data_IF_879141788093
#
_entry.id   IF_879141788093
#
_cell.length_a   1.000
_cell.length_b   1.000
_cell.length_c   1.000
_cell.angle_alpha   90.00
_cell.angle_beta   90.00
_cell.angle_gamma   90.00
#
_symmetry.space_group_name_H-M   'P 1'
#
loop_
_entity.id
_entity.type
_entity.pdbx_description
1 polymer ?
#
# COMPACT_ATOMS: atom_id res chain seq x y z
N UNK A 1 16.05 -12.55 -17.84
CA UNK A 1 15.50 -12.58 -16.63
C UNK A 1 14.12 -12.90 -16.47
N UNK A 2 13.81 -13.28 -15.29
CA UNK A 2 12.24 -13.55 -14.95
C UNK A 2 12.08 -12.40 -14.30
N UNK A 3 10.87 -11.64 -14.96
CA UNK A 3 10.51 -10.99 -14.57
C UNK A 3 9.74 -10.60 -13.37
N UNK A 4 10.12 -9.91 -12.64
CA UNK A 4 9.87 -9.35 -11.64
C UNK A 4 8.09 -9.48 -10.98
N UNK A 5 7.76 -10.33 -10.04
CA UNK A 5 5.81 -10.19 -9.69
C UNK A 5 5.54 -8.71 -9.31
N UNK A 6 4.55 -8.37 -10.44
CA UNK A 6 3.68 -6.94 -10.27
C UNK A 6 2.78 -7.23 -9.03
N UNK A 7 3.03 -6.96 -7.67
CA UNK A 7 1.54 -7.38 -6.71
C UNK A 7 0.90 -5.77 -7.05
N UNK A 8 -1.03 -5.95 -7.38
CA UNK A 8 -1.60 -4.64 -7.31
C UNK A 8 -2.26 -5.18 -6.39
N UNK A 9 -3.12 -4.23 -5.39
CA UNK A 9 -4.25 -4.64 -4.40
C UNK A 9 -5.39 -5.23 -5.02
N UNK A 10 -6.74 -5.47 -4.85
CA UNK A 10 -8.13 -5.73 -5.30
C UNK A 10 -8.61 -6.21 -4.47
N UNK A 11 -9.98 -5.25 -4.35
CA UNK A 11 -11.06 -6.32 -3.48
C UNK A 11 -11.94 -6.85 -4.54
N UNK A 12 -12.44 -8.34 -3.65
CA UNK A 12 -13.54 -9.26 -4.15
C UNK A 12 -13.47 -10.40 -3.17
N UNK A 13 -14.69 -11.06 -2.81
CA UNK A 13 -14.90 -12.28 -2.47
C UNK A 13 -15.14 -13.08 -3.25
N UNK A 14 -14.32 -14.61 -3.15
CA UNK A 14 -14.60 -15.67 -4.29
C UNK A 14 -14.68 -16.89 -3.30
N UNK A 15 -15.54 -17.87 -3.96
CA UNK A 15 -15.14 -19.02 -3.84
C UNK A 15 -14.51 -20.01 -4.76
N UNK A 16 -13.51 -21.05 -4.02
CA UNK A 16 -12.76 -21.64 -4.96
C UNK A 16 -12.65 -22.58 -4.82
N UNK A 17 -12.54 -23.50 -6.24
CA UNK A 17 -12.27 -25.06 -6.07
C UNK A 17 -10.62 -25.19 -6.18
N UNK A 18 -9.55 -25.53 -4.84
CA UNK A 18 -8.43 -25.38 -4.84
C UNK A 18 -7.72 -26.78 -4.79
N UNK A 19 -6.83 -27.10 -5.29
CA UNK A 19 -5.65 -28.41 -5.19
C UNK A 19 -4.58 -27.56 -4.80
N UNK A 20 -3.77 -28.08 -3.38
CA UNK A 20 -3.02 -27.50 -2.58
C UNK A 20 -1.87 -28.80 -3.30
N UNK A 21 -0.67 -27.80 -2.65
CA UNK A 21 0.90 -28.74 -3.30
C UNK A 21 0.88 -30.47 -3.21
N UNK A 22 -0.01 -31.21 -2.51
CA UNK A 22 -0.18 -32.15 -1.81
C UNK A 22 -1.28 -33.26 -2.63
N UNK A 23 -1.81 -32.62 -3.52
CA UNK A 23 -2.87 -32.72 -4.48
C UNK A 23 -4.60 -33.00 -3.80
N UNK A 24 -4.28 -32.20 -2.61
CA UNK A 24 -5.77 -32.19 -1.95
C UNK A 24 -6.39 -31.56 -2.85
N UNK A 25 -7.64 -31.63 -3.27
CA UNK A 25 -8.79 -30.81 -3.62
C UNK A 25 -9.43 -30.09 -2.18
N UNK A 26 -10.17 -28.90 -2.18
CA UNK A 26 -10.64 -28.17 -1.03
C UNK A 26 -11.65 -26.99 -1.68
N UNK A 27 -12.73 -26.87 -1.23
CA UNK A 27 -13.33 -25.54 -1.58
C UNK A 27 -13.16 -24.81 -0.48
N UNK A 28 -13.26 -23.56 -0.72
CA UNK A 28 -12.87 -22.55 0.48
C UNK A 28 -13.32 -20.66 -0.43
N UNK A 29 -13.73 -20.18 0.60
CA UNK A 29 -13.83 -18.97 0.17
C UNK A 29 -12.74 -17.99 0.50
N UNK A 30 -12.87 -17.29 -0.19
CA UNK A 30 -11.28 -15.77 0.44
C UNK A 30 -11.83 -14.99 -0.49
N UNK A 31 -10.79 -13.72 0.50
CA UNK A 31 -11.10 -12.37 0.75
C UNK A 31 -10.16 -11.84 -0.06
N UNK A 32 -9.60 -11.85 -1.59
CA UNK A 32 -8.40 -10.96 -1.89
C UNK A 32 -8.18 -9.82 -1.62
N UNK A 33 -6.91 -10.05 -1.33
CA UNK A 33 -6.54 -8.44 -0.99
C UNK A 33 -5.54 -7.59 -1.99
N UNK A 34 -4.50 -8.76 -2.56
CA UNK A 34 -3.46 -8.92 -3.63
C UNK A 34 -3.38 -9.42 -4.92
N UNK A 35 -3.22 -9.15 -6.22
CA UNK A 35 -2.80 -10.28 -7.40
C UNK A 35 -1.70 -9.78 -8.23
N UNK A 36 -1.20 -10.60 -8.70
CA UNK A 36 0.08 -10.88 -9.23
C UNK A 36 -0.08 -10.79 -10.69
N UNK A 37 -0.39 -9.30 -11.48
CA UNK A 37 -0.51 -8.62 -12.51
C UNK A 37 -0.04 -9.25 -13.91
N UNK A 38 1.30 -9.73 -13.75
CA UNK A 38 2.68 -9.82 -15.10
C UNK A 38 2.40 -10.90 -15.11
N UNK A 39 2.93 -12.21 -14.08
CA UNK A 39 2.63 -13.07 -14.60
C UNK A 39 1.47 -14.21 -14.59
N UNK A 40 1.38 -15.27 -15.44
CA UNK A 40 0.35 -16.10 -15.48
C UNK A 40 0.67 -17.25 -14.72
N UNK A 41 1.98 -17.69 -14.05
CA UNK A 41 1.88 -18.49 -12.93
C UNK A 41 1.95 -17.59 -11.74
N UNK A 42 1.43 -16.52 -11.88
CA UNK A 42 1.41 -15.85 -10.35
C UNK A 42 0.13 -16.26 -9.56
N UNK A 43 -0.03 -15.74 -8.47
CA UNK A 43 -1.29 -15.76 -7.10
C UNK A 43 -1.84 -14.47 -7.05
N UNK A 44 -2.81 -15.31 -5.87
CA UNK A 44 -3.68 -13.62 -5.08
C UNK A 44 -2.86 -14.30 -4.05
N UNK A 45 -3.02 -13.03 -3.57
CA UNK A 45 -3.12 -13.16 -1.63
C UNK A 45 -4.08 -12.96 -0.97
N UNK A 46 -5.11 -13.35 -0.36
CA UNK A 46 -6.68 -13.13 0.10
C UNK A 46 -6.56 -13.71 2.09
N UNK A 47 -7.49 -13.06 1.82
CA UNK A 47 -7.91 -13.98 3.85
C UNK A 47 -8.39 -15.06 3.14
N UNK A 48 -8.22 -16.30 3.92
CA UNK A 48 -9.02 -17.43 4.25
C UNK A 48 -9.94 -17.73 4.61
N UNK A 49 -11.17 -17.70 4.80
CA UNK A 49 -12.11 -17.74 5.86
C UNK A 49 -12.05 -19.40 6.75
N UNK A 50 -12.11 -20.38 5.91
CA UNK A 50 -11.50 -21.61 6.72
C UNK A 50 -10.29 -22.03 7.36
N UNK A 51 -8.92 -20.91 7.39
CA UNK A 51 -8.01 -20.95 8.05
C UNK A 51 -8.36 -19.88 8.89
N UNK A 52 -9.16 -18.93 8.82
CA UNK A 52 -9.36 -17.69 9.76
C UNK A 52 -7.32 -16.76 9.47
N UNK A 53 -7.36 -16.80 8.40
CA UNK A 53 -6.21 -16.54 8.32
C UNK A 53 -5.74 -15.64 6.53
N UNK A 54 -4.51 -15.20 6.29
CA UNK A 54 -3.79 -14.81 4.95
C UNK A 54 -3.15 -15.77 4.50
N UNK A 55 -3.40 -15.98 3.48
CA UNK A 55 -2.63 -16.94 2.60
C UNK A 55 -2.40 -16.85 0.85
N UNK A 56 -1.65 -17.60 0.65
CA UNK A 56 -1.46 -17.33 -0.88
C UNK A 56 -1.88 -18.52 -1.96
N UNK A 57 -2.76 -18.35 -3.10
CA UNK A 57 -3.64 -19.27 -3.89
C UNK A 57 -2.67 -19.10 -5.08
N UNK A 58 -1.96 -20.01 -6.03
CA UNK A 58 -1.53 -19.81 -7.06
C UNK A 58 -2.81 -19.78 -8.13
N UNK A 59 -2.59 -19.43 -9.41
CA UNK A 59 -3.73 -19.26 -10.39
C UNK A 59 -4.04 -20.61 -10.88
N UNK A 60 -3.17 -21.34 -11.38
CA UNK A 60 -2.81 -22.91 -11.61
C UNK A 60 -3.15 -23.69 -10.86
N UNK A 61 -3.50 -23.77 -9.22
CA UNK A 61 -4.05 -24.15 -8.45
C UNK A 61 -5.48 -23.96 -8.47
N UNK A 62 -5.79 -23.59 -8.62
CA UNK A 62 -7.25 -22.78 -8.62
C UNK A 62 -7.96 -23.83 -10.16
N UNK A 63 -9.12 -24.35 -10.21
CA UNK A 63 -10.12 -25.08 -10.92
C UNK A 63 -11.19 -24.86 -10.78
N UNK A 64 -11.86 -23.90 -9.59
CA UNK A 64 -13.42 -23.56 -9.94
C UNK A 64 -13.29 -22.28 -8.90
N UNK A 65 -14.06 -21.13 -9.84
CA UNK A 65 -14.13 -20.23 -9.50
C UNK A 65 -15.66 -19.29 -9.76
N UNK A 66 -16.03 -18.61 -8.30
CA UNK A 66 -17.13 -17.87 -8.27
C UNK A 66 -17.55 -16.66 -7.87
N UNK A 67 -17.36 -15.67 -8.06
CA UNK A 67 -17.45 -14.79 -7.73
C UNK A 67 -18.51 -14.00 -6.68
N UNK A 68 -18.10 -14.19 -5.61
CA UNK A 68 -19.31 -14.03 -4.77
C UNK A 68 -20.27 -12.91 -4.54
N UNK A 69 -20.18 -11.79 -5.01
CA UNK A 69 -20.43 -10.70 -4.97
C UNK A 69 -21.92 -10.96 -6.27
N UNK A 70 -20.73 -11.02 -7.33
CA UNK A 70 -21.71 -11.32 -8.84
C UNK A 70 -22.84 -12.61 -8.50
N UNK A 71 -22.43 -13.27 -7.67
CA UNK A 71 -22.83 -14.98 -8.37
C UNK A 71 -22.42 -15.39 -9.48
N UNK A 72 -21.78 -14.86 -10.38
CA UNK A 72 -21.04 -15.16 -11.73
C UNK A 72 -19.75 -16.24 -11.45
N UNK A 73 -19.93 -17.73 -12.32
CA UNK A 73 -18.98 -18.56 -12.32
C UNK A 73 -18.06 -18.15 -13.23
N UNK A 74 -16.86 -18.04 -13.31
CA UNK A 74 -15.65 -17.43 -13.74
C UNK A 74 -14.62 -18.73 -14.37
N UNK A 75 -14.46 -18.59 -15.11
CA UNK A 75 -13.36 -19.88 -15.81
C UNK A 75 -11.93 -19.22 -15.13
N UNK A 76 -11.25 -20.54 -14.31
CA UNK A 76 -10.23 -20.18 -13.93
C UNK A 76 -9.09 -19.19 -14.21
N UNK A 77 -9.03 -19.58 -15.85
CA UNK A 77 -8.01 -19.10 -16.76
C UNK A 77 -8.34 -17.49 -16.99
N UNK A 78 -9.13 -16.70 -16.62
CA UNK A 78 -9.54 -15.64 -16.80
C UNK A 78 -9.71 -14.87 -15.21
N UNK A 79 -9.47 -15.58 -14.11
CA UNK A 79 -9.30 -14.74 -13.05
C UNK A 79 -8.39 -13.84 -12.75
N UNK A 80 -7.06 -13.79 -13.41
CA UNK A 80 -6.08 -12.67 -13.47
C UNK A 80 -6.48 -11.76 -14.34
N UNK A 81 -7.60 -11.81 -15.00
CA UNK A 81 -7.82 -10.79 -16.18
C UNK A 81 -9.14 -10.06 -15.17
N UNK A 82 -10.15 -10.93 -14.77
CA UNK A 82 -11.50 -10.24 -13.92
C UNK A 82 -10.77 -9.84 -12.35
N UNK A 83 -9.43 -9.56 -12.04
CA UNK A 83 -9.22 -8.81 -11.01
C UNK A 83 -8.36 -7.92 -11.46
N UNK A 84 -7.64 -8.01 -12.76
CA UNK A 84 -7.36 -7.07 -13.57
C UNK A 84 -8.48 -5.96 -13.50
N UNK A 85 -9.72 -6.45 -14.44
CA UNK A 85 -10.71 -5.26 -14.89
C UNK A 85 -11.07 -4.87 -13.93
N UNK A 86 -11.34 -5.33 -12.12
CA UNK A 86 -11.50 -5.14 -11.34
C UNK A 86 -10.77 -3.92 -10.54
N UNK A 87 -9.59 -3.88 -10.69
CA UNK A 87 -8.50 -2.88 -10.51
C UNK A 87 -8.39 -1.60 -11.46
N UNK A 88 -8.58 -1.69 -12.62
CA UNK A 88 -8.93 -0.95 -13.41
C UNK A 88 -10.07 0.09 -13.13
N UNK A 89 -11.27 -0.50 -12.62
CA UNK A 89 -12.12 0.11 -12.32
C UNK A 89 -12.55 0.32 -10.94
N UNK A 90 -11.23 0.30 -10.15
CA UNK A 90 -11.06 0.52 -8.34
C UNK A 90 -11.18 2.11 -8.21
N UNK A 91 -12.28 2.59 -7.93
CA UNK A 91 -11.30 3.76 -7.11
C UNK A 91 -9.73 3.95 -6.15
N UNK A 92 -9.92 2.26 -5.86
CA UNK A 92 -8.41 2.03 -5.10
C UNK A 92 -7.14 2.22 -5.84
N UNK A 93 -7.56 2.03 -7.07
CA UNK A 93 -6.31 2.03 -7.60
C UNK A 93 -5.99 3.43 -8.03
N UNK A 94 -6.99 4.70 -8.11
CA UNK A 94 -6.37 6.12 -8.05
C UNK A 94 -5.42 6.38 -6.53
N UNK A 95 -5.72 5.73 -5.92
CA UNK A 95 -5.09 5.87 -4.44
C UNK A 95 -3.53 5.12 -4.28
N UNK A 96 -3.87 4.05 -5.13
CA UNK A 96 -2.48 3.48 -5.33
C UNK A 96 -1.32 4.12 -6.16
N UNK A 97 -1.87 4.95 -6.88
CA UNK A 97 -1.24 5.62 -7.98
C UNK A 97 -0.89 6.57 -7.79
N UNK A 98 -1.56 7.85 -6.86
CA UNK A 98 -1.14 8.70 -5.82
C UNK A 98 -0.48 8.85 -5.20
N UNK A 99 -0.19 7.48 -3.66
CA UNK A 99 0.28 7.04 -2.55
C UNK A 99 2.10 6.48 -3.49
N UNK A 100 2.01 5.72 -4.81
CA UNK A 100 3.14 5.42 -5.56
C UNK A 100 3.66 6.89 -6.25
N UNK A 101 2.93 7.33 -6.21
CA UNK A 101 3.63 9.19 -6.91
C UNK A 101 4.30 9.71 -5.68
N UNK A 102 3.25 9.70 -5.24
CA UNK A 102 3.79 10.74 -3.77
C UNK A 102 4.83 9.62 -2.56
N UNK A 103 5.11 8.94 -2.69
CA UNK A 103 6.35 7.69 -2.00
C UNK A 103 7.45 8.44 -1.91
N UNK A 104 8.03 9.90 -2.42
CA UNK A 104 9.08 10.31 -1.93
C UNK A 104 9.02 11.14 -1.00
N UNK A 105 7.59 11.54 -0.62
CA UNK A 105 6.76 12.43 0.27
C UNK A 105 6.58 11.44 1.65
N UNK A 106 5.95 10.82 1.62
CA UNK A 106 5.80 9.45 2.40
C UNK A 106 7.11 9.02 2.90
N UNK A 107 7.91 8.54 2.15
CA UNK A 107 9.01 8.68 2.80
C UNK A 107 10.00 9.18 3.42
N UNK A 108 9.65 10.60 3.51
CA UNK A 108 10.35 11.75 4.00
C UNK A 108 9.81 11.83 5.10
N UNK A 109 8.17 11.79 5.35
CA UNK A 109 7.77 12.03 6.61
C UNK A 109 7.51 10.62 7.37
N UNK A 110 8.02 9.35 7.32
CA UNK A 110 8.11 8.21 7.62
C UNK A 110 9.37 8.38 8.20
N UNK A 111 10.52 8.69 7.68
CA UNK A 111 11.57 8.50 8.15
C UNK A 111 11.81 10.11 9.50
N UNK A 112 11.10 10.84 9.21
CA UNK A 112 11.04 11.67 10.64
C UNK A 112 10.46 11.28 11.15
N UNK A 113 9.02 10.41 11.14
CA UNK A 113 8.42 10.23 12.11
C UNK A 113 8.79 8.86 13.13
N UNK A 114 10.33 8.17 12.69
CA UNK A 114 10.56 7.18 12.68
C UNK A 114 12.39 7.58 13.59
N UNK A 115 12.40 8.83 13.44
CA UNK A 115 13.86 9.38 14.27
C UNK A 115 13.71 9.30 16.06
N UNK A 116 13.15 8.84 17.30
CA UNK A 116 12.70 8.24 18.02
C UNK A 116 13.21 6.71 18.06
N UNK A 117 12.55 5.95 17.19
CA UNK A 117 12.75 4.75 16.64
C UNK A 117 11.71 3.88 16.73
N UNK A 118 10.31 4.63 16.56
CA UNK A 118 9.15 4.23 17.15
C UNK A 118 8.40 4.79 16.30
N UNK A 119 7.92 4.17 14.98
CA UNK A 119 6.34 5.03 14.48
C UNK A 119 5.48 4.19 14.56
N UNK A 120 4.43 5.59 15.21
CA UNK A 120 3.50 5.19 16.64
C UNK A 120 2.29 5.27 15.46
N UNK A 121 1.09 4.33 15.67
CA UNK A 121 -0.27 4.83 15.34
C UNK A 121 -0.91 6.07 14.98
N UNK A 122 -0.43 6.63 15.65
CA UNK A 122 -1.17 8.29 15.64
C UNK A 122 -0.38 9.32 14.19
N UNK A 123 0.68 8.45 14.31
CA UNK A 123 1.70 9.16 13.23
C UNK A 123 1.21 8.45 11.89
N UNK A 124 1.39 7.45 11.51
CA UNK A 124 0.37 6.89 10.55
C UNK A 124 -1.09 7.04 9.95
N UNK A 125 -1.42 7.42 11.30
CA UNK A 125 -2.89 8.16 10.85
C UNK A 125 -2.76 9.39 10.73
N UNK A 126 -1.68 10.71 11.03
CA UNK A 126 -1.37 11.11 10.41
C UNK A 126 -1.22 11.47 8.87
N UNK A 127 -0.18 10.38 8.75
CA UNK A 127 0.21 10.92 7.18
C UNK A 127 -0.88 9.92 6.22
N UNK A 128 -1.96 8.89 6.91
CA UNK A 128 -2.59 8.60 6.06
C UNK A 128 -3.77 9.72 5.78
N UNK A 129 -3.79 10.15 6.64
CA UNK A 129 -5.17 11.62 6.72
C UNK A 129 -4.84 12.51 5.80
N UNK A 130 -3.31 12.64 5.89
CA UNK A 130 -2.45 13.60 4.89
C UNK A 130 -2.84 13.04 3.35
N UNK A 131 -2.49 11.95 3.41
CA UNK A 131 -2.80 11.32 2.12
C UNK A 131 -4.23 11.31 1.60
N UNK A 132 -5.11 11.21 2.21
CA UNK A 132 -6.74 11.03 1.96
C UNK A 132 -7.19 12.45 1.63
N UNK A 133 -6.80 13.66 2.50
CA UNK A 133 -6.98 15.07 2.41
C UNK A 133 -6.25 15.35 0.94
N UNK A 134 -5.38 15.15 0.20
CA UNK A 134 -4.91 15.50 -0.57
C UNK A 134 -4.71 14.91 -2.07
N UNK A 135 -5.57 13.34 -2.09
CA UNK A 135 -5.98 12.83 -3.21
C UNK A 135 -7.35 13.23 -3.59
N UNK A 136 -7.88 14.24 -3.02
CA UNK A 136 -9.26 14.24 -3.20
C UNK A 136 -10.28 13.44 -3.28
N UNK A 137 -9.97 12.35 -2.73
CA UNK A 137 -10.88 10.77 -2.95
C UNK A 137 -11.82 10.76 -1.71
N UNK A 138 -11.96 11.60 -0.78
CA UNK A 138 -12.82 11.47 0.62
C UNK A 138 -12.28 10.57 1.42
N UNK A 139 -12.82 11.01 2.39
CA UNK A 139 -12.86 10.43 3.84
C UNK A 139 -13.02 8.59 3.65
N UNK A 140 -13.53 7.99 2.94
CA UNK A 140 -13.63 6.65 2.59
C UNK A 140 -12.49 5.52 2.10
N UNK A 141 -11.73 6.41 1.63
CA UNK A 141 -9.97 6.13 1.84
C UNK A 141 -9.42 5.68 2.74
N UNK A 142 -9.30 6.72 3.97
CA UNK A 142 -8.71 6.73 5.08
C UNK A 142 -8.16 5.49 5.81
N UNK A 143 -9.11 4.66 5.82
CA UNK A 143 -8.94 3.20 5.92
C UNK A 143 -7.80 2.53 4.84
N UNK A 144 -7.63 2.27 4.05
CA UNK A 144 -7.02 2.09 2.76
C UNK A 144 -5.41 2.74 2.92
N UNK A 145 -5.71 4.23 3.21
CA UNK A 145 -4.26 4.67 3.20
C UNK A 145 -3.46 4.39 4.69
N UNK A 146 -4.61 4.08 5.86
CA UNK A 146 -3.96 3.84 6.45
C UNK A 146 -3.32 2.13 7.28
N UNK A 147 -3.85 1.51 6.28
CA UNK A 147 -3.67 -0.08 5.91
C UNK A 147 -2.48 0.07 5.76
N UNK A 148 -2.05 0.80 3.87
CA UNK A 148 -0.33 1.33 3.53
C UNK A 148 0.19 1.67 4.22
N UNK A 149 0.16 2.93 5.48
CA UNK A 149 1.11 2.46 6.15
C UNK A 149 1.50 2.25 7.28
N UNK A 150 0.74 0.95 7.76
CA UNK A 150 1.05 -0.01 8.63
C UNK A 150 1.68 -0.87 8.46
N UNK A 151 1.82 -0.87 7.13
CA UNK A 151 2.96 -1.62 5.91
C UNK A 151 4.22 -1.40 5.32
N UNK A 152 4.06 -0.13 5.42
CA UNK A 152 4.84 1.03 4.81
C UNK A 152 6.69 0.40 5.22
N UNK A 153 7.59 0.29 4.52
CA UNK A 153 8.92 0.05 5.05
C UNK A 153 9.50 1.40 5.91
N UNK A 154 10.31 1.38 7.01
CA UNK A 154 10.95 2.79 7.12
C UNK A 154 12.10 2.40 6.48
N UNK A 155 11.99 3.66 5.96
CA UNK A 155 12.98 4.11 5.12
C UNK A 155 14.49 4.45 5.85
N UNK A 156 15.97 4.01 5.17
CA UNK A 156 16.90 4.25 5.79
C UNK A 156 17.29 5.72 5.33
N UNK A 157 18.56 6.39 5.69
CA UNK A 157 19.47 7.58 5.62
C UNK A 157 19.50 8.16 3.96
N UNK A 158 19.72 6.62 3.55
CA UNK A 158 19.98 6.73 1.91
C UNK A 158 18.72 7.18 1.02
N UNK A 159 17.49 6.22 1.34
CA UNK A 159 16.34 6.13 0.85
C UNK A 159 15.51 7.78 0.98
N UNK A 160 15.74 8.24 2.62
CA UNK A 160 15.94 9.59 2.66
C UNK A 160 16.37 11.05 2.15
N UNK A 161 17.15 10.65 1.75
CA UNK A 161 18.70 11.32 0.85
C UNK A 161 17.58 11.52 -0.48
N UNK A 162 17.67 10.04 -1.38
CA UNK A 162 17.10 10.05 -2.05
C UNK A 162 15.64 10.58 -2.36
N UNK A 163 15.08 10.54 -1.32
CA UNK A 163 13.43 10.89 -1.40
C UNK A 163 12.86 12.52 -1.74
N UNK A 164 14.04 13.37 -1.21
CA UNK A 164 14.21 14.50 -0.50
C UNK A 164 14.49 15.12 -2.26
N UNK A 165 16.05 14.53 -2.82
CA UNK A 165 16.26 14.75 -4.41
C UNK A 165 15.35 14.82 -5.24
N UNK A 166 14.27 13.73 -5.06
CA UNK A 166 12.73 13.30 -5.82
C UNK A 166 12.12 14.51 -5.59
N UNK A 167 11.51 14.68 -4.09
CA UNK A 167 10.79 16.21 -4.25
C UNK A 167 11.30 17.54 -4.99
N UNK A 168 12.55 17.50 -4.77
CA UNK A 168 13.11 18.50 -5.36
C UNK A 168 13.17 18.74 -6.77
N UNK A 169 13.15 17.88 -7.24
CA UNK A 169 13.32 17.80 -8.55
C UNK A 169 11.49 17.62 -9.05
N UNK A 170 10.89 17.01 -8.51
CA UNK A 170 9.45 16.64 -9.15
C UNK A 170 8.10 16.66 -8.78
N UNK A 171 8.76 17.67 -7.71
CA UNK A 171 7.27 18.65 -6.53
C UNK A 171 8.01 19.34 -5.84
N UNK A 172 8.51 20.45 -6.51
CA UNK A 172 9.16 21.52 -5.78
C UNK A 172 8.14 22.71 -4.97
N UNK A 173 6.77 22.28 -5.45
CA UNK A 173 5.51 22.83 -5.03
C UNK A 173 5.13 22.21 -3.48
N UNK A 174 5.14 21.18 -3.47
CA UNK A 174 5.08 20.44 -2.38
C UNK A 174 6.71 20.50 -1.00
N UNK A 175 7.14 21.27 -0.86
CA UNK A 175 8.31 21.58 0.02
C UNK A 175 7.71 22.17 1.11
N UNK A 176 7.07 23.38 1.29
CA UNK A 176 6.44 23.81 2.22
C UNK A 176 5.50 22.95 2.69
N UNK A 177 4.94 22.71 1.94
CA UNK A 177 3.41 21.64 2.68
C UNK A 177 4.47 20.40 3.13
N UNK A 178 5.20 19.83 2.88
CA UNK A 178 5.72 18.52 3.67
C UNK A 178 6.47 18.96 4.80
N UNK A 179 7.11 20.32 4.92
CA UNK A 179 7.88 20.60 5.99
C UNK A 179 6.95 21.07 7.12
N UNK A 180 5.34 21.64 6.72
CA UNK A 180 5.02 21.50 7.86
C UNK A 180 4.37 20.70 8.29
N UNK A 181 3.77 19.80 7.25
CA UNK A 181 3.29 18.02 7.84
C UNK A 181 4.70 17.70 8.67
N UNK A 182 5.80 17.45 8.00
CA UNK A 182 6.81 16.90 8.94
C UNK A 182 6.76 17.51 10.38
N UNK A 183 6.43 19.08 10.72
CA UNK A 183 6.37 19.98 11.84
C UNK A 183 5.18 18.79 12.83
N UNK A 184 4.16 18.89 11.72
CA UNK A 184 2.73 18.53 12.06
C UNK A 184 3.08 16.55 13.23
N UNK A 185 3.70 16.17 12.51
CA UNK A 185 4.18 14.65 13.07
C UNK A 185 4.91 14.91 13.89
N UNK A 186 6.04 15.49 14.07
CA UNK A 186 7.35 15.56 15.09
C UNK A 186 6.48 16.14 16.59
N UNK A 187 5.36 17.13 16.40
CA UNK A 187 4.64 17.87 17.09
C UNK A 187 3.21 16.25 17.49
N UNK A 188 2.77 15.91 17.04
CA UNK A 188 2.06 14.65 17.17
C UNK A 188 2.41 13.68 18.41
N UNK A 189 3.32 13.73 18.53
CA UNK A 189 4.17 13.13 19.83
C UNK A 189 4.33 14.61 20.62
N UNK A 190 4.17 14.31 22.04
CA UNK A 190 4.17 15.26 22.70
C UNK A 190 5.66 15.86 23.83
N UNK A 191 6.40 15.10 22.81
CA UNK A 191 7.84 15.30 22.90
C UNK A 191 8.73 16.05 21.90
N UNK A 192 8.48 16.59 21.43
CA UNK A 192 9.74 16.92 20.78
C UNK A 192 11.15 17.25 20.88
N UNK A 193 11.79 15.73 20.08
CA UNK A 193 13.10 15.72 20.61
C UNK A 193 14.13 16.67 19.85
N UNK A 194 15.42 17.08 20.47
CA UNK A 194 16.55 17.71 19.73
C UNK A 194 16.69 17.16 18.22
N UNK A 195 16.97 15.47 18.18
CA UNK A 195 17.10 14.81 16.95
C UNK A 195 15.57 15.05 16.14
N UNK A 196 14.67 15.34 16.34
CA UNK A 196 13.72 15.70 15.48
C UNK A 196 13.72 17.21 14.97
N UNK A 197 13.96 18.43 15.71
CA UNK A 197 14.59 19.39 15.51
C UNK A 197 15.51 19.42 14.89
N UNK A 198 16.71 18.91 14.42
CA UNK A 198 17.62 18.86 13.84
C UNK A 198 17.57 18.36 12.33
N UNK A 199 16.52 16.99 12.48
CA UNK A 199 15.87 16.83 10.75
C UNK A 199 15.14 17.61 10.52
N UNK A 200 14.32 18.12 11.28
CA UNK A 200 13.36 19.32 10.53
C UNK A 200 14.11 20.34 9.67
N UNK A 201 15.45 21.17 10.53
CA UNK A 201 16.36 21.80 10.43
C UNK A 201 16.99 21.56 8.98
N UNK A 202 17.49 19.84 9.20
CA UNK A 202 17.73 19.40 7.67
C UNK A 202 16.83 19.58 6.47
N UNK A 203 16.32 19.08 6.81
CA UNK A 203 14.96 19.31 5.52
C UNK A 203 14.48 20.41 5.32
N UNK A 204 14.66 21.67 5.84
CA UNK A 204 14.51 23.26 5.27
C UNK A 204 16.17 23.51 4.83
N UNK A 205 16.55 23.26 5.18
CA UNK A 205 17.88 23.50 4.27
C UNK A 205 18.10 22.76 3.15
N UNK A 206 17.52 21.51 3.03
CA UNK A 206 17.53 20.51 1.72
C UNK A 206 16.76 21.14 0.59
N UNK A 207 15.49 21.56 1.42
CA UNK A 207 14.37 22.37 0.60
C UNK A 207 14.50 23.41 -0.03
N UNK A 208 15.53 24.08 0.37
CA UNK A 208 16.11 25.90 0.25
C UNK A 208 15.31 26.80 0.77
N UNK A 209 14.62 26.39 2.19
CA UNK A 209 13.69 27.37 2.54
C UNK A 209 14.05 27.66 3.98
#
# INVERSE_FOLDING_TARGET
>A
MKDKPVLLPVGGSFEIEYVNTEGIQSRRVIDVRKFVANLSDGYVQAFCHERKMVRTFKYQSIMGLVDLETGEVVEPSLFRRRLQERYEEAPERQMDFFIREMKPIVDVLVYIAYCDGRYAPSEQRYIAQWLTDKSEMGDDFLAYSLGVMKSWAVPDSMDFSFAIRAINQRFPEWREAVLEYARGVAKADRKVTAEETDHLAKLERLFGI
#
